data_IF_607263577382
#
_entry.id   IF_607263577382
#
_cell.length_a   1.000
_cell.length_b   1.000
_cell.length_c   1.000
_cell.angle_alpha   90.00
_cell.angle_beta   90.00
_cell.angle_gamma   90.00
#
_symmetry.space_group_name_H-M   'P 1'
#
loop_
_entity.id
_entity.type
_entity.pdbx_description
1 polymer ?
#
# COMPACT_ATOMS: atom_id res chain seq x y z
N UNK A 1 -44.50 -16.87 55.80
CA UNK A 1 -43.18 -18.30 56.24
C UNK A 1 -42.48 -17.77 54.98
N UNK A 2 -41.04 -17.02 55.83
CA UNK A 2 -39.64 -16.71 54.99
C UNK A 2 -39.08 -18.49 55.14
N UNK A 3 -38.50 -18.33 53.56
CA UNK A 3 -37.22 -18.99 53.28
C UNK A 3 -36.09 -18.42 53.34
N UNK A 4 -35.34 -18.83 54.18
CA UNK A 4 -33.77 -18.37 54.03
C UNK A 4 -33.03 -19.42 53.34
N UNK A 5 -32.52 -19.06 52.35
CA UNK A 5 -31.16 -19.66 51.65
C UNK A 5 -29.95 -19.47 52.04
N UNK A 6 -29.31 -20.67 52.67
CA UNK A 6 -27.53 -20.66 52.64
C UNK A 6 -27.10 -19.92 51.96
N UNK A 7 -26.11 -18.79 52.35
CA UNK A 7 -24.55 -18.48 51.55
C UNK A 7 -23.79 -19.30 51.44
N UNK A 8 -23.17 -19.85 50.53
CA UNK A 8 -22.18 -20.73 50.43
C UNK A 8 -21.13 -20.12 50.25
N UNK A 9 -19.95 -19.70 50.83
CA UNK A 9 -18.42 -18.81 50.58
C UNK A 9 -18.08 -19.79 50.18
N UNK A 10 -17.56 -19.54 49.19
CA UNK A 10 -16.29 -20.54 48.07
C UNK A 10 -14.97 -19.65 48.48
N UNK A 11 -14.08 -19.97 49.39
CA UNK A 11 -12.91 -19.22 49.28
C UNK A 11 -12.03 -19.77 48.62
N UNK A 12 -11.36 -19.05 47.49
CA UNK A 12 -10.33 -19.10 46.46
C UNK A 12 -9.46 -18.97 47.38
N UNK A 13 -8.36 -20.21 47.42
CA UNK A 13 -7.54 -19.73 47.80
C UNK A 13 -6.43 -19.41 46.74
N UNK A 14 -5.91 -18.11 46.86
CA UNK A 14 -5.00 -17.86 46.04
C UNK A 14 -3.54 -18.55 46.50
N UNK A 15 -2.65 -19.19 45.72
CA UNK A 15 -1.48 -19.72 45.96
C UNK A 15 -0.54 -18.75 44.81
N UNK A 16 -0.41 -17.34 45.47
CA UNK A 16 0.71 -16.62 45.45
C UNK A 16 2.25 -16.97 45.45
N UNK A 17 2.21 -17.49 44.38
CA UNK A 17 3.45 -18.00 43.90
C UNK A 17 4.63 -16.58 43.77
N UNK A 18 6.10 -17.02 43.73
CA UNK A 18 6.63 -15.79 43.68
C UNK A 18 6.59 -15.56 42.56
N UNK A 19 6.57 -14.36 42.41
CA UNK A 19 6.54 -13.48 40.55
C UNK A 19 7.95 -13.87 39.97
N UNK A 20 8.65 -14.00 39.52
CA UNK A 20 10.02 -14.20 38.62
C UNK A 20 10.00 -12.26 38.00
N UNK A 21 10.70 -11.58 39.18
CA UNK A 21 10.48 -10.16 38.41
C UNK A 21 11.70 -10.30 37.23
N UNK A 22 11.00 -10.12 36.05
CA UNK A 22 11.77 -9.92 34.70
C UNK A 22 12.51 -8.87 34.60
N UNK A 23 13.46 -8.90 35.74
CA UNK A 23 14.49 -7.30 35.23
C UNK A 23 13.91 -6.74 33.98
N UNK A 24 13.44 -5.15 33.93
CA UNK A 24 13.33 -4.51 33.07
C UNK A 24 14.32 -4.30 31.75
N UNK A 25 14.79 -4.54 30.53
CA UNK A 25 15.66 -4.52 30.21
C UNK A 25 16.18 -2.82 30.18
N UNK A 26 17.59 -3.00 30.16
CA UNK A 26 18.21 -2.06 30.51
C UNK A 26 18.14 -1.20 29.93
N UNK A 27 17.73 0.25 30.45
CA UNK A 27 17.28 1.84 29.45
C UNK A 27 18.54 1.72 29.06
N UNK A 28 18.83 2.33 27.75
CA UNK A 28 19.83 2.80 27.07
C UNK A 28 20.56 3.93 28.12
N UNK A 29 21.92 3.93 27.96
CA UNK A 29 22.63 5.39 29.25
C UNK A 29 22.06 6.48 28.80
N UNK A 30 21.65 7.24 29.87
CA UNK A 30 21.05 8.42 29.59
C UNK A 30 21.72 9.15 28.85
N UNK A 31 23.03 9.85 28.68
CA UNK A 31 23.64 10.61 28.35
C UNK A 31 24.23 10.23 27.12
N UNK A 32 24.04 9.34 26.17
CA UNK A 32 23.99 9.58 24.56
C UNK A 32 23.68 10.07 23.68
N UNK A 33 23.69 10.65 22.33
CA UNK A 33 23.34 11.29 21.25
C UNK A 33 22.05 10.39 21.17
N UNK A 34 21.14 10.26 20.87
CA UNK A 34 19.90 9.44 20.26
C UNK A 34 20.45 8.87 18.61
N UNK A 35 20.65 9.62 17.73
CA UNK A 35 21.43 9.71 16.35
C UNK A 35 22.51 8.59 16.63
N UNK A 36 23.15 7.90 17.93
CA UNK A 36 24.42 6.65 17.92
C UNK A 36 22.86 5.32 17.69
N UNK A 37 22.04 5.42 18.37
CA UNK A 37 21.16 3.97 18.01
C UNK A 37 20.51 3.97 17.65
N UNK A 38 20.25 5.38 16.33
CA UNK A 38 19.27 4.92 14.99
C UNK A 38 20.32 4.33 13.56
N UNK A 39 19.09 3.50 12.67
CA UNK A 39 19.75 3.87 11.31
C UNK A 39 19.71 4.53 10.84
N UNK A 40 20.99 4.98 10.06
CA UNK A 40 21.25 6.04 9.40
C UNK A 40 21.82 6.25 8.11
N UNK A 41 21.17 6.86 6.88
CA UNK A 41 21.95 6.80 5.76
C UNK A 41 23.48 7.43 5.44
N UNK A 42 24.25 7.47 5.45
CA UNK A 42 25.59 7.91 4.88
C UNK A 42 25.62 8.89 3.49
N UNK A 43 26.56 9.62 3.70
CA UNK A 43 26.87 10.80 2.77
C UNK A 43 27.12 10.10 0.74
N UNK A 44 27.83 9.02 1.14
CA UNK A 44 28.01 8.15 0.10
C UNK A 44 26.70 7.08 -0.37
N UNK A 45 25.45 7.39 0.56
CA UNK A 45 24.16 6.47 -0.27
C UNK A 45 24.52 4.86 0.76
N UNK A 46 25.43 4.30 1.65
CA UNK A 46 25.56 3.30 2.08
C UNK A 46 24.44 3.62 3.60
N UNK A 47 24.34 2.57 4.14
CA UNK A 47 23.78 2.75 5.10
C UNK A 47 23.44 2.08 6.40
N UNK A 48 24.20 2.56 7.60
CA UNK A 48 24.45 1.90 8.60
C UNK A 48 23.22 1.45 9.45
N UNK A 49 22.76 0.05 9.61
CA UNK A 49 21.79 -0.16 10.39
C UNK A 49 22.65 -0.52 11.72
N UNK A 50 21.64 0.20 12.82
CA UNK A 50 22.06 0.25 14.42
C UNK A 50 21.14 -0.21 15.19
N UNK A 51 20.77 -1.40 15.98
CA UNK A 51 20.19 -1.61 17.05
C UNK A 51 20.91 -2.16 19.04
N UNK A 52 20.16 -1.31 19.22
CA UNK A 52 20.36 -1.74 21.04
C UNK A 52 19.61 -3.22 21.37
N UNK A 53 20.29 -4.16 21.61
CA UNK A 53 19.99 -5.04 22.19
C UNK A 53 20.92 -5.89 22.77
N UNK A 54 20.83 -5.84 24.06
CA UNK A 54 21.84 -6.35 25.37
C UNK A 54 21.73 -7.74 25.25
N UNK A 55 20.97 -8.47 25.19
CA UNK A 55 20.04 -9.83 25.65
C UNK A 55 20.56 -10.48 24.80
N UNK A 56 20.24 -9.76 23.35
CA UNK A 56 20.57 -10.64 22.55
C UNK A 56 21.46 -11.45 21.84
N UNK A 57 21.47 -12.76 21.49
CA UNK A 57 23.04 -13.66 21.17
C UNK A 57 23.39 -13.19 19.61
N UNK A 58 22.14 -13.27 19.06
CA UNK A 58 22.99 -13.09 17.23
C UNK A 58 21.62 -11.74 16.85
N UNK A 59 22.36 -11.22 15.86
CA UNK A 59 21.39 -9.96 15.27
C UNK A 59 21.76 -10.10 13.77
N UNK A 60 20.43 -10.17 12.95
CA UNK A 60 21.06 -9.56 11.35
C UNK A 60 20.09 -8.82 10.62
N UNK A 61 20.15 -7.66 9.83
CA UNK A 61 19.08 -7.13 9.01
C UNK A 61 19.24 -7.62 8.22
N UNK A 62 17.55 -7.79 7.23
CA UNK A 62 17.40 -7.83 6.00
C UNK A 62 16.92 -6.94 5.31
N UNK A 63 17.55 -6.46 4.51
CA UNK A 63 16.66 -5.20 3.07
C UNK A 63 16.26 -5.84 1.97
N UNK A 64 14.72 -5.64 1.90
CA UNK A 64 14.26 -6.04 0.59
C UNK A 64 14.50 -7.41 0.58
N UNK A 65 14.31 -8.03 -0.72
CA UNK A 65 14.34 -9.52 -0.97
C UNK A 65 16.35 -9.80 -0.63
N UNK A 66 17.04 -8.95 -0.13
CA UNK A 66 18.65 -9.39 0.42
C UNK A 66 18.85 -10.42 1.02
N UNK A 67 19.92 -11.22 0.94
CA UNK A 67 20.57 -12.33 2.23
C UNK A 67 20.56 -11.46 3.33
N UNK A 68 20.33 -11.99 4.23
CA UNK A 68 20.49 -11.23 5.64
C UNK A 68 22.00 -11.19 5.83
N UNK A 69 22.28 -9.41 6.56
CA UNK A 69 23.44 -9.66 6.84
C UNK A 69 23.62 -9.70 8.22
N UNK A 70 24.65 -10.61 9.01
CA UNK A 70 24.90 -10.49 10.08
C UNK A 70 25.79 -8.98 10.79
N UNK A 71 24.95 -8.69 12.14
CA UNK A 71 25.26 -7.62 12.63
C UNK A 71 26.78 -7.97 13.86
N UNK A 72 27.06 -6.90 14.24
CA UNK A 72 28.41 -6.91 14.75
C UNK A 72 27.97 -6.59 15.92
N UNK A 73 28.12 -6.54 17.20
CA UNK A 73 28.38 -6.10 18.83
C UNK A 73 29.48 -5.70 19.27
N UNK A 74 28.98 -4.36 19.50
CA UNK A 74 30.06 -3.75 20.34
C UNK A 74 29.68 -3.89 21.86
N UNK A 75 30.69 -3.61 22.46
CA UNK A 75 31.11 -3.58 24.24
C UNK A 75 30.07 -2.95 24.50
N UNK A 76 29.42 -1.73 23.75
CA UNK A 76 28.15 -1.08 24.44
C UNK A 76 26.94 -1.75 24.13
N UNK A 77 26.54 -2.54 24.05
CA UNK A 77 25.71 -3.60 23.60
C UNK A 77 24.82 -2.88 22.29
N UNK A 78 25.44 -2.50 21.51
CA UNK A 78 24.88 -1.67 19.95
C UNK A 78 25.30 -2.70 18.89
N UNK A 79 24.45 -3.13 18.25
CA UNK A 79 24.70 -4.03 16.99
C UNK A 79 24.97 -3.16 15.64
N UNK A 80 25.52 -3.20 15.09
CA UNK A 80 25.86 -2.45 13.58
C UNK A 80 25.86 -3.44 12.81
N UNK A 81 25.76 -3.03 11.11
CA UNK A 81 25.61 -3.55 10.26
C UNK A 81 26.04 -2.27 9.18
N UNK A 82 26.73 -2.21 8.23
CA UNK A 82 26.92 -1.17 6.83
C UNK A 82 26.73 -1.92 5.72
N UNK A 83 25.85 -1.20 4.88
CA UNK A 83 25.85 -2.08 3.47
C UNK A 83 26.72 -0.66 2.51
N UNK A 84 27.08 -1.51 1.29
CA UNK A 84 27.69 -1.21 0.26
C UNK A 84 26.71 0.62 0.18
N UNK A 85 27.47 1.57 -0.60
CA UNK A 85 26.92 2.31 -1.41
C UNK A 85 25.50 1.86 -2.17
N UNK A 86 24.20 2.29 -2.03
CA UNK A 86 23.01 1.75 -3.00
C UNK A 86 22.66 3.23 -3.33
N UNK A 87 22.10 2.94 -4.66
CA UNK A 87 21.30 3.92 -5.55
C UNK A 87 20.04 4.90 -4.52
N UNK A 88 19.89 6.05 -4.91
CA UNK A 88 18.24 6.54 -4.16
C UNK A 88 17.29 5.99 -4.45
N UNK A 89 16.86 5.33 -3.43
CA UNK A 89 15.01 4.58 -3.17
C UNK A 89 14.56 4.59 -1.92
N UNK A 90 13.39 4.23 -1.68
CA UNK A 90 13.47 4.17 -0.46
C UNK A 90 13.05 2.27 -0.57
N UNK A 91 13.83 2.29 0.70
CA UNK A 91 14.43 1.00 0.76
C UNK A 91 13.14 0.16 2.12
N UNK A 92 12.73 -1.35 1.72
CA UNK A 92 12.23 -1.84 3.56
C UNK A 92 12.76 -2.92 3.94
N UNK A 93 13.40 -2.89 5.33
CA UNK A 93 14.11 -3.73 6.00
C UNK A 93 13.09 -3.88 7.49
N UNK A 94 14.29 -5.07 7.97
CA UNK A 94 13.39 -5.56 9.49
C UNK A 94 14.92 -6.18 9.63
N UNK A 95 14.94 -6.25 11.17
CA UNK A 95 15.79 -6.92 12.11
C UNK A 95 15.28 -8.49 12.45
N UNK A 96 16.23 -9.28 11.98
CA UNK A 96 16.31 -10.71 12.92
C UNK A 96 17.12 -10.87 14.34
N UNK A 97 16.45 -10.61 15.50
CA UNK A 97 17.17 -11.10 16.57
C UNK A 97 16.48 -12.58 17.16
N UNK A 98 17.69 -13.17 17.35
CA UNK A 98 17.61 -14.75 18.04
C UNK A 98 16.47 -15.70 17.23
N UNK A 99 16.26 -15.31 15.56
CA UNK A 99 15.58 -15.82 15.09
C UNK A 99 13.79 -15.23 14.81
N UNK A 100 14.29 -14.20 15.56
CA UNK A 100 12.65 -13.08 15.53
C UNK A 100 12.64 -12.09 14.86
N UNK A 101 12.10 -11.51 13.82
CA UNK A 101 11.77 -10.80 12.75
C UNK A 101 11.16 -9.73 14.25
N UNK A 102 11.42 -8.33 14.20
CA UNK A 102 11.76 -7.17 14.35
C UNK A 102 11.16 -5.76 13.83
N UNK A 103 11.02 -4.63 14.14
CA UNK A 103 10.69 -3.79 13.12
C UNK A 103 11.70 -3.07 13.84
N UNK A 104 12.67 -2.31 12.78
CA UNK A 104 13.36 -1.23 13.63
C UNK A 104 13.01 0.27 14.64
N UNK A 105 12.85 0.24 15.81
CA UNK A 105 12.01 0.55 16.88
C UNK A 105 12.98 2.32 17.16
N UNK A 106 14.22 2.39 16.38
CA UNK A 106 14.78 3.51 16.29
C UNK A 106 14.38 4.47 15.06
N UNK A 107 13.99 4.17 14.29
CA UNK A 107 13.13 4.72 12.88
C UNK A 107 11.68 5.35 13.41
N UNK A 108 11.98 6.10 12.42
CA UNK A 108 10.30 6.98 12.34
C UNK A 108 9.25 6.79 11.18
N UNK A 109 10.34 5.43 10.62
CA UNK A 109 9.61 5.09 9.36
C UNK A 109 8.69 3.37 9.21
N UNK A 110 8.11 3.16 10.16
CA UNK A 110 7.42 1.91 10.21
C UNK A 110 6.80 1.80 8.76
N UNK A 111 6.96 0.58 8.14
CA UNK A 111 5.82 0.19 6.83
C UNK A 111 4.10 0.24 7.21
N UNK A 112 3.57 0.59 7.02
CA UNK A 112 2.01 0.79 7.15
C UNK A 112 1.85 -0.28 7.07
N UNK A 113 1.21 -1.08 7.15
CA UNK A 113 0.15 -2.54 6.88
C UNK A 113 -0.40 -3.00 8.35
N UNK A 114 -1.55 -3.80 7.89
CA UNK A 114 -2.29 -4.32 9.04
C UNK A 114 -1.41 -5.31 10.11
N UNK A 115 -0.35 -5.90 9.47
CA UNK A 115 0.53 -6.24 10.26
C UNK A 115 2.18 -6.23 10.08
N UNK A 116 1.99 -4.64 11.03
CA UNK A 116 3.79 -3.86 10.89
C UNK A 116 4.87 -5.04 11.53
N UNK A 117 5.54 -5.30 10.06
CA UNK A 117 6.52 -6.15 10.81
C UNK A 117 8.07 -5.92 10.08
N UNK A 118 8.30 -4.91 9.17
CA UNK A 118 9.01 -3.94 8.20
C UNK A 118 8.93 -2.04 8.57
N UNK A 119 10.41 -1.93 8.36
CA UNK A 119 10.68 -0.57 8.44
C UNK A 119 11.10 0.14 6.99
N UNK A 120 10.95 1.24 6.86
CA UNK A 120 11.77 2.10 6.02
C UNK A 120 12.68 3.05 5.58
N UNK A 121 13.78 2.95 4.64
CA UNK A 121 14.93 3.84 4.91
C UNK A 121 14.93 4.25 3.29
N UNK A 122 15.07 5.67 3.50
CA UNK A 122 15.05 6.35 2.15
C UNK A 122 16.47 6.89 1.99
N UNK A 123 17.11 6.45 1.04
CA UNK A 123 18.67 6.86 0.42
C UNK A 123 18.05 8.01 -0.94
N UNK A 124 18.44 9.39 -0.41
CA UNK A 124 18.05 10.26 -1.22
C UNK A 124 18.48 10.24 -2.60
N UNK A 125 18.15 10.88 -3.07
CA UNK A 125 18.39 11.44 -4.80
C UNK A 125 17.40 10.98 -5.46
N UNK A 126 16.05 10.62 -5.33
CA UNK A 126 15.60 10.31 -6.20
C UNK A 126 14.08 10.91 -6.57
N UNK A 127 13.20 10.58 -7.29
CA UNK A 127 11.51 11.44 -7.42
C UNK A 127 10.87 11.34 -5.80
N UNK A 128 11.74 10.31 -5.25
CA UNK A 128 10.60 10.09 -4.04
C UNK A 128 10.94 11.01 -2.62
N UNK A 129 11.97 11.81 -3.17
CA UNK A 129 12.64 12.83 -2.03
C UNK A 129 11.65 13.83 -1.70
N UNK A 130 11.66 14.20 -0.99
CA UNK A 130 10.06 15.97 -0.18
C UNK A 130 11.57 17.04 -1.25
N UNK A 131 11.37 17.45 -2.21
CA UNK A 131 12.15 18.68 -2.89
C UNK A 131 11.78 20.38 -2.31
N UNK A 132 12.34 21.05 -2.20
CA UNK A 132 12.59 22.50 -2.60
C UNK A 132 11.35 22.71 -3.58
N UNK A 133 10.04 22.33 -3.88
CA UNK A 133 8.70 23.07 -5.01
C UNK A 133 7.74 22.83 -4.14
N UNK A 134 6.78 23.96 -5.02
CA UNK A 134 5.42 24.04 -4.28
C UNK A 134 4.66 22.80 -4.06
N UNK A 135 4.30 22.29 -3.13
CA UNK A 135 3.34 21.13 -2.54
C UNK A 135 2.19 20.93 -2.58
N UNK A 136 0.95 19.76 -2.75
CA UNK A 136 -0.09 19.80 -2.81
C UNK A 136 -0.59 19.54 -0.88
N UNK A 137 -1.92 19.61 -0.69
CA UNK A 137 -2.30 19.59 0.46
C UNK A 137 -2.63 17.96 0.48
N UNK A 138 -2.12 17.67 1.45
CA UNK A 138 -2.85 15.74 1.78
C UNK A 138 -3.70 16.05 3.15
N UNK A 139 -5.00 15.46 2.73
CA UNK A 139 -6.11 15.34 4.03
C UNK A 139 -6.30 13.92 3.81
N UNK A 140 -6.41 13.67 5.22
CA UNK A 140 -6.96 12.50 6.06
C UNK A 140 -8.16 12.23 6.09
N UNK A 141 -9.44 11.97 5.44
CA UNK A 141 -10.71 12.40 5.91
C UNK A 141 -11.13 10.89 6.18
N UNK A 142 -13.02 11.37 7.04
CA UNK A 142 -13.15 9.86 7.39
C UNK A 142 -14.63 9.94 7.07
N UNK A 143 -14.65 9.10 6.04
CA UNK A 143 -16.15 8.85 4.60
C UNK A 143 -17.27 8.19 5.76
N UNK A 144 -18.18 8.21 5.44
CA UNK A 144 -19.45 7.59 6.06
C UNK A 144 -20.08 6.59 4.70
N UNK A 145 -19.19 5.64 4.61
CA UNK A 145 -20.08 4.59 4.01
C UNK A 145 -21.19 3.80 4.16
N UNK A 146 -22.22 4.05 3.22
CA UNK A 146 -23.72 3.70 3.31
C UNK A 146 -23.61 1.88 2.86
N UNK A 147 -22.87 1.80 1.69
CA UNK A 147 -22.17 0.41 1.12
C UNK A 147 -21.99 -0.65 2.21
N UNK A 148 -20.80 -0.36 3.10
CA UNK A 148 -20.23 -0.76 3.75
C UNK A 148 -20.65 -0.64 5.63
N UNK A 149 -21.37 -0.29 5.45
CA UNK A 149 -22.26 0.73 7.15
C UNK A 149 -20.92 0.91 8.03
N UNK A 150 -20.19 1.37 7.70
CA UNK A 150 -18.80 1.50 8.48
C UNK A 150 -18.30 3.08 8.31
N UNK A 151 -17.32 3.83 8.72
CA UNK A 151 -16.68 4.79 8.83
C UNK A 151 -15.14 4.37 7.82
N UNK A 152 -15.32 4.70 6.68
CA UNK A 152 -14.22 4.74 6.00
C UNK A 152 -12.69 5.96 6.27
N UNK A 153 -11.66 5.05 6.11
CA UNK A 153 -10.74 6.05 5.82
C UNK A 153 -10.01 6.43 4.32
N UNK A 154 -9.75 7.73 4.19
CA UNK A 154 -9.13 8.02 2.64
C UNK A 154 -8.32 9.32 2.66
N UNK A 155 -7.19 9.21 1.83
CA UNK A 155 -6.68 10.47 1.75
C UNK A 155 -7.24 10.99 0.61
N UNK A 156 -7.34 12.25 0.45
CA UNK A 156 -7.21 13.24 -0.77
C UNK A 156 -6.01 13.82 -0.94
N UNK A 157 -5.84 14.09 -1.79
CA UNK A 157 -4.39 14.71 -2.40
C UNK A 157 -5.45 15.76 -3.08
N UNK A 158 -4.75 17.25 -2.92
CA UNK A 158 -5.15 18.30 -3.67
C UNK A 158 -4.00 19.22 -4.35
N UNK A 159 -3.55 19.18 -5.82
CA UNK A 159 -2.32 19.91 -6.52
C UNK A 159 -1.94 21.22 -5.69
N UNK A 160 -0.46 21.48 -5.65
CA UNK A 160 -0.25 23.09 -5.14
C UNK A 160 -1.31 24.09 -5.83
N UNK A 161 -1.62 25.14 -5.09
CA UNK A 161 -2.53 26.03 -5.97
C UNK A 161 -3.59 25.82 -6.14
N UNK A 162 -4.56 24.18 -5.38
CA UNK A 162 -5.94 24.35 -5.41
C UNK A 162 -6.51 24.96 -4.52
N UNK A 163 -7.78 25.39 -5.02
CA UNK A 163 -8.67 25.68 -4.62
C UNK A 163 -9.74 26.44 -5.06
N UNK A 164 -10.95 26.28 -4.34
CA UNK A 164 -12.66 26.39 -4.62
C UNK A 164 -12.89 27.32 -6.05
N UNK A 165 -11.82 28.02 -6.65
CA UNK A 165 -12.12 29.22 -7.47
C UNK A 165 -11.50 28.50 -8.75
N UNK A 166 -10.89 27.53 -8.67
CA UNK A 166 -9.91 26.76 -9.57
C UNK A 166 -11.10 25.76 -10.59
N UNK A 167 -10.50 25.38 -12.10
CA UNK A 167 -11.75 24.72 -12.72
C UNK A 167 -11.76 23.32 -12.39
N UNK A 168 -12.72 22.23 -12.65
CA UNK A 168 -12.97 21.44 -12.28
C UNK A 168 -11.78 20.48 -12.79
N UNK A 169 -10.99 19.75 -11.62
CA UNK A 169 -9.47 19.08 -11.86
C UNK A 169 -9.86 17.31 -12.23
N UNK A 170 -9.34 16.72 -13.10
CA UNK A 170 -9.47 15.38 -13.04
C UNK A 170 -8.92 14.98 -11.88
N UNK A 171 -9.65 13.18 -11.76
CA UNK A 171 -9.58 12.80 -10.55
C UNK A 171 -8.86 11.55 -10.61
N UNK A 172 -7.88 11.09 -10.18
CA UNK A 172 -7.45 9.51 -9.93
C UNK A 172 -7.70 8.72 -8.35
N UNK A 173 -8.24 7.49 -8.88
CA UNK A 173 -8.20 6.71 -7.27
C UNK A 173 -6.77 5.94 -7.43
N UNK A 174 -6.79 5.32 -6.53
CA UNK A 174 -5.20 5.18 -6.16
C UNK A 174 -5.67 3.76 -5.11
N UNK A 175 -5.54 2.62 -5.59
CA UNK A 175 -5.84 1.11 -4.57
C UNK A 175 -4.56 0.96 -4.22
N UNK A 176 -4.49 0.18 -3.10
CA UNK A 176 -3.09 -0.36 -2.60
C UNK A 176 -3.61 -1.82 -2.77
N UNK A 177 -2.55 -2.82 -2.18
CA UNK A 177 -2.96 -4.09 -2.12
C UNK A 177 -3.06 -4.57 -1.25
N UNK A 178 -3.58 -6.24 -1.31
CA UNK A 178 -3.25 -7.03 0.19
C UNK A 178 -3.03 -7.10 1.52
N UNK A 179 -3.30 -6.73 2.45
CA UNK A 179 -2.86 -6.58 3.68
C UNK A 179 -2.08 -4.95 4.14
N UNK A 180 -2.17 -4.21 2.98
CA UNK A 180 -1.63 -2.71 3.08
C UNK A 180 -2.99 -1.93 3.74
N UNK A 181 -2.84 -0.86 4.06
CA UNK A 181 -3.74 0.07 4.73
C UNK A 181 -3.69 1.71 3.80
N UNK A 182 -4.62 2.54 3.99
CA UNK A 182 -4.89 4.08 3.35
C UNK A 182 -3.16 4.19 3.66
N UNK A 183 -2.72 4.08 4.26
CA UNK A 183 -1.16 4.73 4.72
C UNK A 183 -0.12 4.45 3.70
N UNK A 184 -0.39 3.19 2.43
CA UNK A 184 0.57 2.47 1.87
C UNK A 184 1.06 3.00 0.50
N UNK A 185 0.09 3.85 -0.02
CA UNK A 185 0.42 5.02 -0.94
C UNK A 185 1.40 5.98 -0.68
N UNK A 186 0.84 6.62 0.49
CA UNK A 186 1.46 7.86 1.21
C UNK A 186 2.87 7.40 1.55
N UNK A 187 3.06 6.42 2.23
CA UNK A 187 4.50 6.19 3.36
C UNK A 187 5.04 5.61 2.16
N UNK A 188 4.79 4.04 2.05
CA UNK A 188 5.77 3.27 1.10
C UNK A 188 6.09 3.34 -0.29
N UNK A 189 4.48 4.44 -1.32
CA UNK A 189 4.33 4.52 -2.38
C UNK A 189 5.25 6.04 -2.79
N UNK A 190 5.11 6.70 -1.76
CA UNK A 190 5.44 7.86 -2.06
C UNK A 190 4.99 9.09 -2.77
N UNK A 191 3.55 8.36 -3.20
CA UNK A 191 2.68 9.24 -4.43
C UNK A 191 2.52 10.66 -3.58
N UNK A 192 2.22 11.51 -2.74
CA UNK A 192 2.63 12.71 -2.72
C UNK A 192 3.81 13.44 -3.19
N UNK A 193 4.87 12.75 -2.96
CA UNK A 193 6.26 13.30 -3.41
C UNK A 193 6.59 13.11 -5.07
N UNK A 194 5.92 11.66 -5.55
CA UNK A 194 6.19 11.82 -7.17
C UNK A 194 5.51 13.09 -7.56
N UNK A 195 3.94 12.94 -7.00
CA UNK A 195 2.93 14.05 -7.81
C UNK A 195 4.09 15.92 -7.73
N UNK A 196 4.19 16.13 -6.63
CA UNK A 196 4.94 17.37 -6.00
C UNK A 196 5.76 17.47 -7.64
N UNK A 197 6.76 16.91 -6.91
CA UNK A 197 7.97 17.03 -8.00
C UNK A 197 7.41 16.60 -9.45
N UNK A 198 7.08 15.28 -9.94
CA UNK A 198 6.30 15.93 -11.54
C UNK A 198 5.74 16.93 -11.74
N UNK A 199 4.61 17.81 -11.50
CA UNK A 199 4.18 19.06 -11.19
C UNK A 199 4.86 19.89 -11.46
N UNK A 200 5.97 19.88 -10.42
CA UNK A 200 7.06 21.09 -10.70
C UNK A 200 7.81 21.10 -11.90
N UNK A 201 8.09 19.77 -12.72
CA UNK A 201 9.11 19.00 -13.52
C UNK A 201 7.77 19.45 -14.86
N UNK A 202 7.11 19.92 -14.77
CA UNK A 202 5.31 20.01 -15.47
C UNK A 202 5.39 18.59 -16.66
N UNK A 203 5.50 17.59 -16.10
CA UNK A 203 5.36 16.17 -16.52
C UNK A 203 3.73 15.69 -16.42
N UNK A 204 3.15 15.91 -15.59
CA UNK A 204 2.17 15.81 -15.02
C UNK A 204 1.22 16.89 -15.37
N UNK A 205 -0.41 16.66 -16.02
CA UNK A 205 -1.26 17.06 -15.40
C UNK A 205 -2.20 17.23 -13.79
N UNK A 206 -2.37 18.64 -13.57
CA UNK A 206 -2.61 18.96 -12.20
C UNK A 206 -4.07 18.09 -11.79
N UNK A 207 -4.33 17.26 -10.85
CA UNK A 207 -5.19 16.05 -10.88
C UNK A 207 -5.42 16.36 -9.42
N UNK A 208 -6.50 15.88 -8.65
CA UNK A 208 -7.02 15.13 -7.49
C UNK A 208 -6.88 13.56 -7.31
N UNK A 209 -6.24 13.50 -6.28
CA UNK A 209 -5.62 12.16 -6.10
C UNK A 209 -6.50 11.37 -4.72
N UNK A 210 -7.60 10.45 -5.05
CA UNK A 210 -8.11 9.99 -3.75
C UNK A 210 -7.61 8.88 -3.47
N UNK A 211 -7.05 8.02 -2.33
CA UNK A 211 -6.41 7.15 -1.50
C UNK A 211 -7.35 6.20 -0.58
N UNK A 212 -8.14 5.33 -1.20
CA UNK A 212 -9.14 5.23 0.07
C UNK A 212 -8.27 3.65 1.05
N UNK A 213 -8.94 3.49 1.79
CA UNK A 213 -9.01 2.07 2.27
C UNK A 213 -9.42 0.97 1.64
N UNK A 214 -8.72 0.14 0.70
CA UNK A 214 -9.34 -0.79 -0.24
C UNK A 214 -9.77 -2.59 0.34
N UNK A 215 -9.56 -2.03 1.48
CA UNK A 215 -9.95 -3.68 2.46
C UNK A 215 -11.17 -3.43 2.57
N UNK A 216 -12.38 -4.37 3.06
CA UNK A 216 -13.63 -4.40 3.42
C UNK A 216 -13.54 -5.05 4.88
N UNK A 217 -13.90 -4.68 5.89
CA UNK A 217 -13.80 -5.55 7.40
C UNK A 217 -15.18 -6.01 7.28
N UNK A 218 -15.70 -6.68 6.03
CA UNK A 218 -16.69 -7.44 5.89
C UNK A 218 -16.75 -8.72 7.02
N UNK A 219 -17.34 -9.60 7.63
CA UNK A 219 -16.98 -10.63 8.12
C UNK A 219 -17.03 -11.55 7.33
N UNK A 220 -17.90 -11.63 6.59
CA UNK A 220 -18.21 -13.04 5.21
C UNK A 220 -16.94 -13.09 4.51
N UNK A 221 -16.10 -12.02 3.82
CA UNK A 221 -14.96 -12.10 3.35
C UNK A 221 -13.66 -12.76 4.22
N UNK A 222 -13.52 -12.92 5.59
CA UNK A 222 -12.83 -12.79 6.33
C UNK A 222 -13.81 -14.54 7.05
N UNK A 223 -13.11 -15.44 6.56
CA UNK A 223 -13.87 -16.70 7.67
C UNK A 223 -12.25 -17.46 8.69
N UNK A 224 -13.43 -17.83 9.98
CA UNK A 224 -12.31 -17.19 11.57
C UNK A 224 -11.24 -18.24 10.75
N UNK A 225 -10.98 -19.08 9.83
CA UNK A 225 -9.90 -20.39 9.44
C UNK A 225 -9.21 -20.24 8.53
N UNK A 226 -8.58 -19.08 7.67
CA UNK A 226 -8.32 -18.20 7.07
C UNK A 226 -6.47 -18.62 6.12
N UNK A 227 -6.54 -19.97 5.23
CA UNK A 227 -5.88 -20.08 4.95
C UNK A 227 -5.66 -19.67 3.49
N UNK A 228 -4.24 -19.21 3.29
CA UNK A 228 -3.56 -18.47 2.47
C UNK A 228 -4.13 -18.47 1.17
N UNK A 229 -4.46 -19.67 0.79
CA UNK A 229 -4.69 -20.46 -0.39
C UNK A 229 -6.00 -20.15 -0.97
N UNK A 230 -7.27 -19.60 -0.29
CA UNK A 230 -8.69 -19.73 -0.07
C UNK A 230 -8.70 -17.77 -0.11
N UNK A 231 -8.35 -16.91 -0.25
CA UNK A 231 -8.08 -15.62 -0.27
C UNK A 231 -8.47 -15.64 -1.84
N UNK A 232 -8.32 -15.98 -2.74
CA UNK A 232 -8.63 -15.61 -3.97
C UNK A 232 -9.97 -15.90 -4.52
N UNK A 233 -10.25 -16.96 -3.74
CA UNK A 233 -12.09 -17.83 -4.16
C UNK A 233 -12.42 -16.68 -3.20
N UNK A 234 -12.56 -16.56 -1.93
CA UNK A 234 -13.31 -16.42 -0.91
C UNK A 234 -13.63 -14.97 -0.70
N UNK A 235 -11.90 -13.94 -0.52
CA UNK A 235 -11.63 -12.71 0.20
C UNK A 235 -12.03 -11.81 -1.19
N UNK A 236 -11.01 -11.90 -2.33
CA UNK A 236 -11.02 -10.90 -3.62
C UNK A 236 -12.08 -10.69 -4.08
N UNK A 237 -13.27 -11.85 -4.14
CA UNK A 237 -14.44 -11.85 -5.38
C UNK A 237 -15.24 -10.80 -4.17
N UNK A 238 -15.43 -11.27 -2.60
CA UNK A 238 -16.19 -10.18 -1.73
C UNK A 238 -15.69 -8.70 -1.64
N UNK A 239 -14.63 -8.89 -1.87
CA UNK A 239 -13.85 -7.58 -0.91
C UNK A 239 -13.95 -6.74 -2.33
N UNK A 240 -13.68 -7.06 -3.69
CA UNK A 240 -13.82 -6.48 -5.02
C UNK A 240 -15.44 -5.90 -5.29
N UNK A 241 -16.05 -6.66 -5.11
CA UNK A 241 -17.47 -6.35 -4.85
C UNK A 241 -18.12 -5.14 -3.93
N UNK A 242 -17.30 -4.92 -2.63
CA UNK A 242 -17.94 -4.30 -1.55
C UNK A 242 -17.46 -3.28 -1.80
N UNK A 243 -16.00 -3.14 -2.55
CA UNK A 243 -15.13 -2.02 -3.04
C UNK A 243 -15.87 -1.25 -3.83
N UNK A 244 -16.40 -1.75 -4.77
CA UNK A 244 -16.95 -1.12 -6.24
C UNK A 244 -18.09 -0.70 -5.92
N UNK A 245 -18.76 -1.49 -4.77
CA UNK A 245 -19.95 -0.53 -4.46
C UNK A 245 -20.04 0.86 -3.55
N UNK A 246 -18.99 0.71 -2.84
CA UNK A 246 -18.52 1.76 -1.88
C UNK A 246 -18.03 2.92 -2.60
N UNK A 247 -17.23 2.63 -4.01
CA UNK A 247 -16.72 3.42 -4.81
C UNK A 247 -17.59 4.25 -5.51
N UNK A 248 -18.88 3.75 -5.85
CA UNK A 248 -19.79 4.49 -6.70
C UNK A 248 -20.90 5.08 -6.19
N UNK A 249 -20.91 4.57 -4.93
CA UNK A 249 -22.60 4.95 -4.02
C UNK A 249 -22.03 5.70 -2.78
N UNK A 250 -21.09 5.68 -2.29
CA UNK A 250 -20.27 7.01 -1.66
C UNK A 250 -19.62 7.52 -1.85
N UNK A 251 -18.23 6.85 -2.83
CA UNK A 251 -16.80 7.69 -2.93
C UNK A 251 -16.96 8.89 -3.73
N UNK A 252 -16.77 8.43 -5.03
CA UNK A 252 -17.45 8.91 -6.32
C UNK A 252 -18.78 10.33 -5.97
N UNK A 253 -19.70 10.05 -5.07
CA UNK A 253 -20.44 11.35 -4.73
C UNK A 253 -20.19 12.12 -3.51
N UNK A 254 -19.38 11.61 -2.74
CA UNK A 254 -18.30 12.09 -1.46
C UNK A 254 -16.88 13.26 -2.46
N UNK A 255 -16.63 12.95 -3.42
CA UNK A 255 -15.78 13.65 -4.09
C UNK A 255 -16.50 14.83 -4.87
N UNK A 256 -17.47 14.75 -5.58
CA UNK A 256 -18.28 15.45 -6.01
C UNK A 256 -19.17 16.72 -5.33
N UNK A 257 -19.40 16.02 -4.12
CA UNK A 257 -19.98 16.77 -3.23
C UNK A 257 -18.65 18.16 -2.25
N UNK A 258 -17.46 17.72 -2.33
CA UNK A 258 -16.78 18.32 -1.60
C UNK A 258 -15.33 18.91 -2.19
N UNK A 259 -15.14 18.41 -3.18
CA UNK A 259 -14.19 18.67 -4.34
C UNK A 259 -14.56 19.48 -5.50
N UNK A 260 -13.88 20.40 -6.35
CA UNK A 260 -14.12 20.22 -7.38
C UNK A 260 -12.99 19.55 -8.42
N UNK A 261 -13.81 18.42 -8.96
CA UNK A 261 -13.45 17.54 -9.95
C UNK A 261 -14.58 17.25 -10.53
N UNK A 262 -13.66 17.23 -11.73
CA UNK A 262 -14.48 16.38 -13.59
C UNK A 262 -15.61 15.28 -12.97
N UNK A 263 -16.40 15.31 -13.57
CA UNK A 263 -17.45 14.34 -13.72
C UNK A 263 -17.54 13.35 -14.73
N UNK A 264 -17.08 13.33 -15.47
CA UNK A 264 -16.77 12.64 -16.46
C UNK A 264 -15.41 11.34 -17.07
N UNK A 265 -16.27 10.72 -18.07
CA UNK A 265 -15.13 9.61 -17.77
C UNK A 265 -13.65 9.71 -18.34
N UNK A 266 -13.43 10.66 -19.12
CA UNK A 266 -12.09 11.39 -20.01
C UNK A 266 -11.56 11.92 -18.25
N UNK A 267 -11.94 12.53 -17.21
CA UNK A 267 -11.62 13.32 -16.15
C UNK A 267 -11.76 12.26 -15.20
N UNK A 268 -11.30 11.37 -15.36
CA UNK A 268 -11.70 10.04 -14.19
C UNK A 268 -10.76 8.76 -13.94
N UNK A 269 -10.19 8.31 -13.61
CA UNK A 269 -9.09 6.95 -13.64
C UNK A 269 -9.19 6.44 -12.49
N UNK A 270 -8.53 5.15 -12.16
CA UNK A 270 -8.36 4.24 -11.26
C UNK A 270 -7.43 2.82 -11.94
N UNK A 271 -6.64 3.08 -10.68
CA UNK A 271 -5.19 2.96 -10.41
C UNK A 271 -4.70 1.85 -9.21
N UNK A 272 -4.42 0.82 -9.56
CA UNK A 272 -3.79 -0.07 -8.26
C UNK A 272 -3.22 -1.31 -8.25
N UNK A 273 -2.65 -1.38 -7.29
CA UNK A 273 -1.25 -2.53 -7.22
C UNK A 273 -2.19 -3.95 -6.85
N UNK A 274 -1.41 -4.88 -7.17
CA UNK A 274 -2.18 -6.10 -6.63
C UNK A 274 -3.28 -6.22 -6.32
N UNK A 275 -4.01 -6.50 -5.39
CA UNK A 275 -5.25 -6.78 -5.17
C UNK A 275 -5.75 -5.67 -5.49
N UNK A 276 -5.30 -4.43 -5.51
CA UNK A 276 -6.09 -2.73 -5.84
C UNK A 276 -6.15 -2.51 -7.03
N UNK A 277 -4.81 -3.42 -8.13
CA UNK A 277 -5.39 -3.94 -9.38
C UNK A 277 -6.12 -4.50 -9.97
N UNK A 278 -6.27 -5.62 -9.41
CA UNK A 278 -7.74 -6.45 -9.57
C UNK A 278 -8.77 -5.93 -9.34
N UNK A 279 -9.36 -4.98 -8.31
CA UNK A 279 -10.24 -4.10 -7.99
C UNK A 279 -10.53 -3.24 -8.98
N UNK A 280 -9.76 -2.28 -9.52
CA UNK A 280 -9.57 -1.09 -10.54
C UNK A 280 -9.61 -2.33 -11.69
N UNK A 281 -9.23 -3.25 -12.22
CA UNK A 281 -9.83 -3.93 -13.53
C UNK A 281 -11.37 -4.52 -13.07
N UNK A 282 -12.05 -4.57 -11.66
CA UNK A 282 -13.49 -4.47 -11.54
C UNK A 282 -14.10 -3.95 -11.85
N UNK A 283 -13.93 -2.69 -11.50
CA UNK A 283 -14.38 -1.22 -11.53
C UNK A 283 -14.43 -0.67 -12.30
N UNK A 284 -13.59 -0.39 -13.51
CA UNK A 284 -13.26 0.11 -14.70
C UNK A 284 -14.11 -0.65 -15.57
N UNK A 285 -14.06 -2.00 -15.92
CA UNK A 285 -14.61 -2.52 -16.83
C UNK A 285 -15.89 -2.79 -16.68
N UNK A 286 -16.24 -3.27 -15.10
CA UNK A 286 -17.72 -3.79 -15.50
C UNK A 286 -18.90 -2.28 -15.22
N UNK A 287 -18.25 -1.32 -15.30
CA UNK A 287 -18.86 0.37 -14.95
C UNK A 287 -18.40 1.10 -16.69
N UNK A 288 -18.15 0.51 -17.79
CA UNK A 288 -17.37 1.60 -18.78
C UNK A 288 -18.61 2.22 -19.06
N UNK A 289 -17.72 3.81 -19.42
CA UNK A 289 -18.07 5.22 -19.11
C UNK A 289 -18.28 5.90 -18.06
N UNK A 290 -17.83 4.97 -17.12
CA UNK A 290 -17.39 5.69 -15.83
C UNK A 290 -15.81 6.07 -15.66
N UNK A 291 -15.05 5.29 -16.03
CA UNK A 291 -13.42 5.87 -16.32
C UNK A 291 -12.94 5.46 -17.61
N UNK A 292 -12.07 6.52 -17.85
CA UNK A 292 -11.68 6.58 -19.19
C UNK A 292 -9.97 5.87 -19.35
N UNK A 293 -9.63 5.60 -17.90
CA UNK A 293 -8.59 5.50 -17.86
C UNK A 293 -8.31 4.22 -16.44
N UNK A 294 -7.42 3.17 -16.81
CA UNK A 294 -7.48 1.97 -15.79
C UNK A 294 -5.89 1.76 -15.74
N UNK A 295 -5.32 1.21 -15.09
CA UNK A 295 -3.99 0.61 -14.67
C UNK A 295 -4.46 -0.50 -13.89
N UNK A 296 -3.59 -1.75 -13.90
CA UNK A 296 -3.61 -3.00 -13.28
C UNK A 296 -2.06 -2.88 -13.13
N UNK A 297 -1.08 -2.63 -12.02
CA UNK A 297 -0.09 -2.88 -11.52
C UNK A 297 0.41 -4.32 -10.97
N UNK A 298 0.99 -5.39 -11.30
CA UNK A 298 1.24 -6.68 -10.74
C UNK A 298 -0.38 -7.22 -10.37
N UNK A 299 -1.23 -6.65 -10.61
CA UNK A 299 -2.94 -6.96 -10.31
C UNK A 299 -2.86 -8.58 -10.55
N UNK A 300 -3.94 -9.14 -9.81
CA UNK A 300 -4.65 -10.47 -10.08
C UNK A 300 -5.72 -9.82 -10.78
N UNK A 301 -5.67 -11.19 -11.69
CA UNK A 301 -7.30 -11.01 -12.76
C UNK A 301 -8.02 -12.37 -12.61
N UNK A 302 -9.03 -11.81 -13.71
CA UNK A 302 -10.30 -12.37 -13.86
C UNK A 302 -9.70 -13.98 -13.86
N UNK A 303 -8.58 -14.56 -14.35
CA UNK A 303 -7.89 -15.59 -14.84
C UNK A 303 -8.06 -16.78 -13.61
N UNK A 304 -7.57 -16.33 -12.68
CA UNK A 304 -7.59 -16.79 -11.14
C UNK A 304 -8.48 -16.82 -10.65
N UNK A 305 -9.55 -15.24 -10.19
CA UNK A 305 -10.43 -14.76 -9.77
C UNK A 305 -11.58 -14.04 -10.32
N UNK A 306 -12.17 -15.33 -10.87
CA UNK A 306 -13.35 -14.85 -12.12
C UNK A 306 -14.30 -13.48 -11.42
N UNK A 307 -14.90 -12.75 -12.28
CA UNK A 307 -15.74 -11.75 -12.31
C UNK A 307 -16.38 -11.97 -13.55
N UNK A 308 -17.87 -12.13 -13.20
CA UNK A 308 -18.95 -12.27 -14.10
C UNK A 308 -19.32 -11.18 -15.15
N UNK A 309 -18.82 -9.75 -14.29
CA UNK A 309 -19.43 -8.30 -15.24
C UNK A 309 -18.04 -8.14 -15.91
N UNK A 310 -16.71 -8.49 -15.80
CA UNK A 310 -15.49 -8.58 -16.54
C UNK A 310 -15.70 -8.95 -17.72
N UNK A 311 -15.76 -10.58 -17.48
CA UNK A 311 -16.20 -11.37 -18.60
C UNK A 311 -17.44 -11.03 -19.40
N UNK A 312 -18.11 -10.14 -18.97
CA UNK A 312 -18.82 -9.49 -20.34
C UNK A 312 -18.07 -8.63 -20.43
N UNK A 313 -17.90 -7.62 -20.19
CA UNK A 313 -17.22 -6.53 -20.58
C UNK A 313 -15.96 -6.86 -21.92
N UNK A 314 -15.15 -7.98 -21.39
CA UNK A 314 -14.41 -9.13 -22.64
C UNK A 314 -15.19 -9.53 -23.69
N UNK A 315 -16.33 -9.94 -23.64
CA UNK A 315 -17.31 -9.96 -24.88
C UNK A 315 -17.80 -9.10 -25.47
N UNK A 316 -17.61 -7.81 -25.40
CA UNK A 316 -17.82 -6.91 -26.24
C UNK A 316 -16.68 -5.78 -26.21
N UNK A 317 -15.48 -5.98 -26.92
CA UNK A 317 -14.01 -5.58 -27.06
C UNK A 317 -14.37 -4.08 -27.65
N UNK A 318 -15.24 -3.72 -28.52
CA UNK A 318 -15.41 -2.59 -29.14
C UNK A 318 -15.59 -1.52 -27.71
N UNK A 319 -16.44 -1.74 -26.81
CA UNK A 319 -16.58 -0.44 -26.38
C UNK A 319 -15.89 -0.66 -25.40
N UNK A 320 -14.83 -1.32 -24.87
CA UNK A 320 -14.09 -1.19 -24.48
C UNK A 320 -13.05 -0.50 -24.94
N UNK A 321 -12.45 -0.47 -26.24
CA UNK A 321 -11.53 0.15 -27.03
C UNK A 321 -12.60 1.46 -27.39
N UNK A 322 -13.90 1.97 -27.40
CA UNK A 322 -14.34 3.57 -27.68
C UNK A 322 -14.39 3.71 -26.07
N UNK A 323 -14.20 3.22 -24.73
CA UNK A 323 -14.97 4.00 -23.43
C UNK A 323 -13.19 4.24 -22.61
N UNK A 324 -12.32 3.59 -23.27
CA UNK A 324 -10.95 3.86 -22.30
C UNK A 324 -9.90 4.72 -23.58
N UNK A 325 -9.29 5.76 -23.02
CA UNK A 325 -8.22 6.85 -23.47
C UNK A 325 -7.03 5.59 -23.53
N UNK A 326 -6.99 5.00 -22.24
CA UNK A 326 -5.35 4.15 -21.70
C UNK A 326 -5.96 2.83 -21.05
N UNK A 327 -5.35 1.54 -20.87
CA UNK A 327 -5.53 0.58 -20.38
C UNK A 327 -3.70 0.73 -20.00
N UNK A 328 -3.42 0.27 -18.82
CA UNK A 328 -2.03 0.02 -18.50
C UNK A 328 -1.92 -1.26 -17.71
N UNK A 329 -1.06 -2.30 -18.15
CA UNK A 329 -0.91 -3.75 -17.38
C UNK A 329 0.61 -3.03 -17.22
N UNK A 330 0.94 -3.58 -15.93
CA UNK A 330 2.54 -3.65 -16.01
C UNK A 330 2.94 -4.84 -14.93
N UNK A 331 4.05 -5.48 -14.92
CA UNK A 331 4.19 -6.85 -14.36
C UNK A 331 5.66 -6.35 -13.77
N UNK A 332 6.23 -7.01 -12.71
CA UNK A 332 7.73 -7.27 -12.87
C UNK A 332 8.40 -9.13 -13.60
N UNK A 333 9.58 -9.44 -14.37
CA UNK A 333 9.56 -10.43 -14.77
C UNK A 333 9.68 -11.39 -13.83
N UNK A 334 9.97 -11.26 -12.72
CA UNK A 334 10.16 -12.07 -11.45
C UNK A 334 9.16 -12.50 -10.23
N UNK A 335 8.12 -11.73 -10.88
CA UNK A 335 6.78 -11.75 -9.93
C UNK A 335 5.88 -13.03 -9.92
N UNK A 336 6.67 -13.96 -8.74
CA UNK A 336 6.05 -15.25 -8.45
C UNK A 336 4.65 -14.86 -7.94
N UNK A 337 4.24 -13.76 -7.85
CA UNK A 337 2.77 -13.94 -6.83
C UNK A 337 1.71 -13.62 -7.79
N UNK A 338 2.02 -12.45 -8.43
CA UNK A 338 0.57 -12.29 -10.16
C UNK A 338 0.87 -12.56 -10.93
N UNK A 339 1.99 -13.05 -11.41
CA UNK A 339 3.23 -13.18 -13.27
C UNK A 339 2.10 -13.89 -13.92
N UNK A 340 1.48 -15.24 -13.49
CA UNK A 340 0.67 -15.51 -14.14
C UNK A 340 -0.74 -15.16 -14.25
N UNK A 341 -1.23 -14.47 -13.84
CA UNK A 341 -2.73 -13.69 -13.61
C UNK A 341 -2.24 -12.59 -14.93
N UNK A 342 -0.97 -11.75 -14.68
CA UNK A 342 -0.68 -10.86 -15.74
C UNK A 342 -0.79 -11.38 -17.23
N UNK A 343 0.12 -12.81 -17.26
CA UNK A 343 0.27 -13.30 -18.72
C UNK A 343 -1.06 -13.55 -18.50
N UNK A 344 -1.87 -14.38 -17.89
CA UNK A 344 -3.83 -14.70 -18.45
C UNK A 344 -4.41 -13.23 -18.71
N UNK A 345 -4.10 -12.50 -18.20
CA UNK A 345 -4.75 -10.68 -18.29
C UNK A 345 -4.43 -10.50 -20.41
N UNK A 346 -3.16 -10.77 -20.64
CA UNK A 346 -2.35 -10.43 -21.40
C UNK A 346 -2.58 -11.01 -22.54
N UNK A 347 -2.96 -12.60 -22.37
CA UNK A 347 -3.64 -13.30 -23.36
C UNK A 347 -5.08 -13.00 -23.91
N UNK A 348 -5.49 -12.66 -22.58
CA UNK A 348 -7.20 -12.14 -23.22
C UNK A 348 -7.26 -10.57 -23.67
N UNK A 349 -6.68 -9.91 -23.30
CA UNK A 349 -6.44 -8.80 -23.82
C UNK A 349 -5.94 -8.77 -25.39
N UNK A 350 -5.07 -9.63 -25.56
CA UNK A 350 -4.79 -10.26 -27.22
C UNK A 350 -5.71 -10.85 -28.02
N UNK A 351 -5.90 -11.68 -27.72
CA UNK A 351 -7.32 -12.31 -28.03
C UNK A 351 -8.38 -11.71 -28.69
N UNK A 352 -9.04 -10.76 -27.59
CA UNK A 352 -9.96 -9.89 -27.67
C UNK A 352 -9.87 -8.82 -28.23
N UNK A 353 -8.78 -8.39 -29.06
CA UNK A 353 -8.33 -7.14 -29.45
C UNK A 353 -8.59 -6.05 -28.74
N UNK A 354 -8.04 -5.92 -27.31
CA UNK A 354 -8.64 -4.79 -26.76
C UNK A 354 -7.55 -3.97 -26.82
N UNK A 355 -6.85 -3.21 -26.60
CA UNK A 355 -6.42 -1.51 -26.64
C UNK A 355 -5.26 -1.53 -25.42
N UNK A 356 -4.51 -2.01 -24.97
CA UNK A 356 -3.55 -1.77 -23.97
C UNK A 356 -2.10 -1.54 -24.15
N UNK A 357 -1.42 -0.67 -22.94
CA UNK A 357 0.06 -0.82 -22.79
C UNK A 357 0.39 -1.61 -22.27
N UNK A 358 1.29 -2.22 -22.53
CA UNK A 358 1.86 -3.36 -21.83
C UNK A 358 3.63 -3.32 -20.67
N UNK A 359 3.95 -3.12 -19.54
CA UNK A 359 5.46 -2.59 -19.59
C UNK A 359 5.97 -3.95 -18.48
N UNK A 360 7.26 -4.62 -18.68
CA UNK A 360 7.75 -5.19 -17.82
C UNK A 360 8.75 -5.04 -17.08
N UNK A 361 9.12 -4.78 -15.73
CA UNK A 361 10.07 -4.60 -15.37
C UNK A 361 11.23 -5.88 -14.94
N UNK A 362 12.13 -5.76 -15.71
CA UNK A 362 12.98 -7.15 -15.85
C UNK A 362 13.59 -6.90 -14.92
N UNK A 363 13.85 -8.54 -13.87
CA UNK A 363 14.87 -8.72 -12.97
C UNK A 363 14.27 -8.09 -11.74
N UNK A 364 12.74 -7.69 -11.64
CA UNK A 364 11.88 -7.07 -10.10
C UNK A 364 10.80 -8.42 -10.10
N UNK A 365 10.25 -8.32 -8.65
CA UNK A 365 9.67 -9.47 -8.21
C UNK A 365 7.74 -8.17 -7.91
N UNK A 366 7.55 -8.41 -7.13
CA UNK A 366 6.01 -8.30 -6.52
C UNK A 366 6.15 -7.16 -5.64
N UNK A 367 6.58 -6.17 -5.91
CA UNK A 367 7.27 -4.67 -5.11
C UNK A 367 6.93 -3.38 -5.76
N UNK A 368 7.18 -2.41 -4.63
CA UNK A 368 7.21 -1.07 -4.92
C UNK A 368 8.06 -0.77 -5.92
N UNK A 369 9.48 -1.43 -6.29
CA UNK A 369 10.03 -0.98 -7.16
C UNK A 369 9.95 -1.61 -8.60
N UNK A 370 8.53 -2.34 -8.36
CA UNK A 370 7.63 -2.21 -9.68
C UNK A 370 6.52 -1.02 -9.68
N UNK A 371 6.09 -1.23 -8.51
CA UNK A 371 4.60 0.15 -9.08
C UNK A 371 5.01 1.53 -8.52
N UNK A 372 6.24 1.64 -8.17
CA UNK A 372 6.51 3.36 -7.96
C UNK A 372 6.83 4.15 -9.16
N UNK A 373 7.88 3.14 -10.19
CA UNK A 373 7.43 3.43 -11.62
C UNK A 373 6.58 3.35 -12.43
N UNK A 374 5.87 2.42 -12.55
CA UNK A 374 4.43 2.21 -13.15
C UNK A 374 3.93 3.09 -12.82
N UNK A 375 3.51 3.77 -11.99
CA UNK A 375 2.68 4.79 -10.98
C UNK A 375 2.92 6.34 -11.88
N UNK A 376 4.25 6.81 -11.71
CA UNK A 376 5.53 7.70 -12.32
C UNK A 376 4.86 7.48 -13.69
N UNK A 377 5.16 6.61 -14.34
CA UNK A 377 4.50 6.63 -15.90
C UNK A 377 3.45 6.87 -16.51
N UNK A 378 2.38 5.98 -15.79
CA UNK A 378 1.14 6.41 -15.88
C UNK A 378 0.86 7.71 -15.48
N UNK A 379 1.22 8.59 -14.50
CA UNK A 379 1.05 10.02 -14.15
C UNK A 379 1.10 11.07 -15.46
N UNK A 380 2.28 10.74 -16.79
CA UNK A 380 2.79 11.61 -17.44
C UNK A 380 2.24 10.99 -18.22
N UNK A 381 0.94 9.83 -18.42
CA UNK A 381 0.24 9.97 -19.62
C UNK A 381 -1.46 10.33 -19.19
N UNK A 382 -1.55 10.05 -18.25
CA UNK A 382 -2.93 10.02 -17.53
C UNK A 382 -3.36 11.83 -18.18
N UNK A 383 -4.76 11.77 -18.26
CA UNK A 383 -5.48 12.72 -18.52
C UNK A 383 -5.08 13.91 -19.54
N UNK A 384 -3.86 13.43 -20.16
CA UNK A 384 -3.04 14.34 -21.40
C UNK A 384 -4.24 14.17 -22.53
N UNK A 385 -4.40 15.44 -23.17
CA UNK A 385 -5.69 15.15 -24.41
C UNK A 385 -3.99 14.78 -25.88
#
# INVERSE_FOLDING_TARGET
MRLLLPYFLVATCIVSGPAMAIDPPAAPPANRPLNEFVTAVEQDGSITFRLFAPSAKTVSVVLGSRAPMEMTKAENDLWSAKTEALKPNLYEYYFNIDGFRSIDTGTNMPKPQRQVNTSLVLVPGSILDIRDVPHGELRRVTIPSKALKSQRQTYVYTPPGYSDATKPLPVLYLYHGFGDTVDSWVAQGRAPQILDNLLAEKKIEPMVVVIPDTESDIPEAIPENFPAADRRKTFYPVNAEAIDRELLEDLIPYMKAHYRVRDDADGRAIVGLSQGGYQALVSGLSHLGTFGWIANFSGVSTTTVPNKAVEAAFNTPEKINENLRNFTVTVGTEDQVTGKDIAGLKTILDDKKIKYEYVEYKGLGHEMDVWRPSFEAFLQKVFKQ
#
